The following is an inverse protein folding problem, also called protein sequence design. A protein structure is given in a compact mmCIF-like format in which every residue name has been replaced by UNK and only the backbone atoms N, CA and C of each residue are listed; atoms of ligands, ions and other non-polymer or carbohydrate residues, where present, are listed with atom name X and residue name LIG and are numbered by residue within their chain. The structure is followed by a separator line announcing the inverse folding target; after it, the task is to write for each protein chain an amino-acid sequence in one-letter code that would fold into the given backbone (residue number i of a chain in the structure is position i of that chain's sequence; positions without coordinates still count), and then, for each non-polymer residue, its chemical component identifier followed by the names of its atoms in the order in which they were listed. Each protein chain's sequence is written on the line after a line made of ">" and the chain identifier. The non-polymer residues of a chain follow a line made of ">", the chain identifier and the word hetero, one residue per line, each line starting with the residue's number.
data_IF_774753012844
#
_entry.id   IF_774753012844
#
_cell.length_a   1.000
_cell.length_b   1.000
_cell.length_c   1.000
_cell.angle_alpha   90.00
_cell.angle_beta   90.00
_cell.angle_gamma   90.00
#
_symmetry.space_group_name_H-M   'P 1'
#
loop_
_entity.id
_entity.type
_entity.pdbx_description
1 polymer ?
#
# COMPACT_ATOMS: atom_id res chain seq x y z
N UNK A 1 -12.33 -11.90 -25.94
CA UNK A 1 -11.98 -10.28 -25.41
C UNK A 1 -10.78 -10.20 -26.17
N UNK A 2 -11.02 -9.32 -27.36
CA UNK A 2 -9.55 -9.26 -28.05
C UNK A 2 -8.37 -8.64 -26.99
N UNK A 3 -7.56 -9.20 -26.61
CA UNK A 3 -6.51 -8.51 -26.04
C UNK A 3 -5.62 -7.47 -27.01
N UNK A 4 -5.59 -5.62 -26.71
CA UNK A 4 -4.79 -4.93 -27.47
C UNK A 4 -3.72 -4.91 -26.93
N UNK A 5 -3.13 -5.80 -27.37
CA UNK A 5 -1.23 -5.97 -27.73
C UNK A 5 -1.19 -4.49 -28.45
N UNK A 6 -0.83 -3.58 -27.35
CA UNK A 6 -0.17 -2.18 -27.72
C UNK A 6 1.19 -2.45 -28.05
N UNK A 7 2.35 -2.40 -28.96
CA UNK A 7 3.44 -3.06 -29.69
C UNK A 7 4.43 -1.78 -28.72
N UNK A 8 5.28 -2.67 -27.32
CA UNK A 8 6.04 -1.25 -26.79
C UNK A 8 6.56 -0.76 -27.55
N UNK A 9 6.88 -0.75 -28.33
CA UNK A 9 7.47 0.54 -29.07
C UNK A 9 7.01 1.66 -29.14
N UNK A 10 5.47 1.74 -29.33
CA UNK A 10 4.67 3.01 -29.11
C UNK A 10 4.87 3.51 -27.96
N UNK A 11 5.50 2.89 -26.90
CA UNK A 11 4.48 3.89 -26.08
C UNK A 11 5.49 4.69 -24.99
N UNK A 12 5.47 6.22 -24.44
CA UNK A 12 6.82 7.03 -24.14
C UNK A 12 7.44 6.09 -23.04
N UNK A 13 8.54 6.67 -22.94
CA UNK A 13 9.53 6.45 -21.88
C UNK A 13 8.77 7.28 -20.63
N UNK A 14 8.78 5.82 -19.17
CA UNK A 14 7.59 6.05 -18.11
C UNK A 14 8.85 7.32 -17.47
N UNK A 15 9.70 7.95 -17.80
CA UNK A 15 10.71 8.49 -17.34
C UNK A 15 10.31 9.81 -18.00
N UNK A 16 9.10 10.11 -18.83
CA UNK A 16 8.96 11.40 -19.84
C UNK A 16 7.47 12.10 -18.73
N UNK A 17 8.07 13.50 -18.43
CA UNK A 17 7.12 13.67 -17.13
C UNK A 17 6.27 15.01 -18.34
N UNK A 18 5.14 15.27 -18.02
CA UNK A 18 4.82 17.00 -18.66
C UNK A 18 5.49 17.77 -17.46
N UNK A 19 5.11 18.82 -18.17
CA UNK A 19 5.48 20.34 -17.24
C UNK A 19 4.97 20.25 -15.98
N UNK A 20 3.58 20.06 -16.19
CA UNK A 20 2.82 20.11 -14.77
C UNK A 20 3.11 18.93 -13.49
N UNK A 21 3.75 17.87 -14.77
CA UNK A 21 3.90 16.72 -13.34
C UNK A 21 5.14 17.18 -12.91
N UNK A 22 6.18 17.57 -13.60
CA UNK A 22 7.25 17.62 -13.42
C UNK A 22 7.71 19.02 -11.99
N UNK A 23 6.44 19.61 -12.12
CA UNK A 23 6.54 21.19 -11.00
C UNK A 23 5.58 20.52 -10.13
N UNK A 24 4.44 19.54 -10.28
CA UNK A 24 4.35 18.41 -8.92
C UNK A 24 5.62 17.79 -7.92
N UNK A 25 6.49 17.38 -8.72
CA UNK A 25 7.26 16.67 -7.96
C UNK A 25 8.66 17.57 -7.70
N UNK A 26 8.76 18.92 -7.93
CA UNK A 26 9.86 19.64 -7.44
C UNK A 26 9.38 20.03 -6.07
N UNK A 27 7.57 20.90 -6.35
CA UNK A 27 6.86 21.25 -5.17
C UNK A 27 6.95 19.81 -4.22
N UNK A 28 6.89 18.36 -4.67
CA UNK A 28 6.99 17.74 -3.44
C UNK A 28 8.07 17.87 -2.71
N UNK A 29 9.00 17.34 -3.27
CA UNK A 29 10.46 17.44 -3.16
C UNK A 29 11.15 18.48 -1.96
N UNK A 30 10.04 19.49 -2.47
CA UNK A 30 10.59 21.02 -1.57
C UNK A 30 10.16 20.86 0.04
N UNK A 31 9.13 19.88 0.21
CA UNK A 31 8.39 19.80 1.55
C UNK A 31 9.23 19.33 2.33
N UNK A 32 8.81 18.82 3.75
CA UNK A 32 9.37 18.26 4.80
C UNK A 32 9.60 17.05 4.51
N UNK A 33 10.79 16.21 4.88
CA UNK A 33 11.18 14.77 5.28
C UNK A 33 9.87 14.58 6.67
N UNK A 34 8.94 13.38 6.15
CA UNK A 34 8.66 12.83 7.05
C UNK A 34 9.02 11.29 7.16
N UNK A 35 9.58 10.49 6.76
CA UNK A 35 10.18 9.20 6.87
C UNK A 35 11.45 9.21 5.94
N UNK A 36 12.96 8.64 7.29
CA UNK A 36 14.09 8.53 6.62
C UNK A 36 14.25 7.13 6.68
N UNK A 37 14.50 6.14 5.55
CA UNK A 37 15.25 4.86 5.84
C UNK A 37 16.61 4.93 5.14
N UNK A 38 17.38 4.71 6.10
CA UNK A 38 18.87 4.34 5.70
C UNK A 38 19.61 2.91 5.91
N UNK A 39 20.14 2.58 4.99
CA UNK A 39 20.85 1.35 5.25
C UNK A 39 20.13 0.14 5.98
N UNK A 40 18.90 -0.02 5.98
CA UNK A 40 18.01 -1.03 6.65
C UNK A 40 18.25 -2.28 6.35
N UNK A 41 18.45 -2.81 7.38
CA UNK A 41 18.68 -4.54 7.42
C UNK A 41 17.99 -4.93 8.35
N UNK A 42 17.43 -5.99 7.60
CA UNK A 42 16.44 -7.00 8.45
C UNK A 42 16.71 -8.53 8.74
N UNK A 43 16.93 -9.59 9.47
CA UNK A 43 17.73 -10.93 9.12
C UNK A 43 16.69 -11.62 10.06
N UNK A 44 15.88 -12.35 9.75
CA UNK A 44 14.83 -13.65 10.90
C UNK A 44 16.45 -14.95 11.10
N UNK A 45 16.53 -14.92 12.17
CA UNK A 45 17.36 -16.42 12.70
C UNK A 45 16.19 -17.69 13.55
N UNK A 46 16.41 -18.19 12.76
CA UNK A 46 15.05 -19.43 12.98
C UNK A 46 15.62 -20.35 12.94
N UNK A 47 15.57 -21.15 14.19
CA UNK A 47 16.57 -22.93 14.19
C UNK A 47 18.13 -23.18 13.67
N UNK A 48 18.84 -21.91 14.05
CA UNK A 48 20.16 -21.66 13.17
C UNK A 48 20.16 -21.34 11.87
N UNK A 49 19.33 -20.97 11.21
CA UNK A 49 19.33 -20.29 10.25
C UNK A 49 19.11 -18.84 9.75
N UNK A 50 20.04 -18.10 9.68
CA UNK A 50 20.13 -16.90 8.99
C UNK A 50 19.34 -16.16 7.74
N UNK A 51 17.61 -15.67 7.74
CA UNK A 51 17.25 -15.35 6.81
C UNK A 51 17.06 -14.37 6.55
N UNK A 52 17.72 -13.66 5.60
CA UNK A 52 18.06 -11.84 4.99
C UNK A 52 16.39 -12.09 4.66
N UNK A 53 15.45 -10.91 4.96
CA UNK A 53 14.10 -10.59 4.62
C UNK A 53 14.15 -9.06 3.67
N UNK A 54 15.00 -8.04 4.45
CA UNK A 54 15.84 -7.11 3.77
C UNK A 54 16.55 -6.49 3.86
N UNK A 55 17.72 -6.25 2.30
CA UNK A 55 18.73 -5.81 2.82
C UNK A 55 18.95 -4.11 2.21
N UNK A 56 19.84 -3.53 2.57
CA UNK A 56 20.40 -2.40 2.36
C UNK A 56 19.32 -1.37 1.80
N UNK A 57 18.07 -1.34 2.41
CA UNK A 57 17.03 -0.77 2.20
C UNK A 57 17.25 0.90 2.31
N UNK A 58 17.45 1.76 1.43
CA UNK A 58 17.30 3.26 1.38
C UNK A 58 16.20 4.12 0.50
N UNK A 59 15.32 4.52 1.03
CA UNK A 59 14.62 6.33 0.77
C UNK A 59 14.42 6.70 2.34
N UNK A 60 13.42 7.75 1.29
CA UNK A 60 12.69 8.61 1.98
C UNK A 60 11.57 9.55 1.35
N UNK A 61 10.81 9.60 2.22
CA UNK A 61 9.26 10.37 2.14
C UNK A 61 8.68 11.44 2.52
N UNK A 62 8.12 12.36 1.81
CA UNK A 62 7.63 13.63 2.08
C UNK A 62 6.98 13.92 2.61
N UNK A 63 6.40 15.14 2.85
CA UNK A 63 5.11 15.23 4.06
C UNK A 63 4.23 15.41 2.40
N UNK A 64 2.91 14.83 2.98
CA UNK A 64 1.98 14.99 1.75
C UNK A 64 1.89 13.98 0.46
N UNK A 65 3.01 13.03 0.33
CA UNK A 65 3.54 11.92 -0.44
C UNK A 65 2.50 10.87 -0.08
N UNK A 66 2.11 10.00 -1.44
CA UNK A 66 1.19 8.87 -1.37
C UNK A 66 2.76 8.02 -1.84
N UNK A 67 3.62 7.02 -1.50
CA UNK A 67 4.27 6.01 -1.95
C UNK A 67 3.75 4.76 -1.78
N UNK A 68 3.46 4.21 -3.05
CA UNK A 68 3.52 2.90 -3.04
C UNK A 68 4.72 1.78 -2.84
N UNK A 69 4.59 1.16 -2.39
CA UNK A 69 5.84 -0.23 -2.08
C UNK A 69 4.96 -1.51 -2.83
N UNK A 70 5.71 -1.89 -4.19
CA UNK A 70 5.20 -3.16 -4.70
C UNK A 70 6.35 -3.89 -4.87
N UNK A 71 6.08 -5.32 -5.51
CA UNK A 71 7.17 -6.02 -5.55
C UNK A 71 6.81 -7.98 -5.39
N UNK A 72 7.30 -8.73 -5.62
CA UNK A 72 7.33 -10.38 -5.35
C UNK A 72 6.50 -10.81 -4.33
N UNK A 73 5.69 -11.92 -3.93
CA UNK A 73 5.60 -12.44 -3.07
C UNK A 73 6.79 -12.88 -2.24
N UNK A 74 6.91 -12.48 -0.42
CA UNK A 74 7.85 -12.75 -0.10
C UNK A 74 9.18 -11.92 0.22
N UNK A 75 8.84 -10.71 -0.91
CA UNK A 75 9.98 -9.58 -0.47
C UNK A 75 10.36 -8.87 -0.27
N UNK A 76 9.39 -9.28 1.30
CA UNK A 76 9.36 -8.46 2.67
C UNK A 76 8.71 -7.37 2.50
N UNK A 77 7.95 -7.11 2.06
CA UNK A 77 6.85 -5.66 1.61
C UNK A 77 6.05 -5.23 3.17
N UNK A 78 5.75 -6.87 3.68
CA UNK A 78 5.14 -6.63 5.25
C UNK A 78 5.71 -6.63 6.28
N UNK A 79 7.11 -6.96 6.21
CA UNK A 79 8.06 -6.91 7.25
C UNK A 79 8.69 -5.51 6.65
N UNK A 80 9.18 -4.60 5.71
CA UNK A 80 8.85 -3.31 6.00
C UNK A 80 8.04 -2.41 6.55
N UNK A 81 7.18 -2.85 6.43
CA UNK A 81 6.10 -1.58 6.64
C UNK A 81 5.90 -1.79 8.54
N UNK A 82 6.06 -3.24 8.59
CA UNK A 82 5.80 -3.01 10.14
C UNK A 82 7.11 -2.70 11.00
N UNK A 83 8.13 -2.83 10.82
CA UNK A 83 9.52 -2.06 11.03
C UNK A 83 9.13 -0.60 11.06
N UNK A 84 8.88 0.18 9.75
CA UNK A 84 7.83 1.31 10.10
C UNK A 84 6.65 1.71 10.91
N UNK A 85 6.74 0.51 11.13
CA UNK A 85 5.18 1.18 12.42
C UNK A 85 6.10 0.60 13.48
N UNK A 86 6.79 0.22 13.35
CA UNK A 86 7.39 -0.01 15.42
C UNK A 86 6.85 -1.53 15.80
N UNK A 87 6.97 -2.15 14.93
CA UNK A 87 6.18 -3.52 15.18
C UNK A 87 6.75 -4.72 15.14
N UNK A 88 7.96 -4.22 14.51
CA UNK A 88 9.23 -4.97 13.92
C UNK A 88 10.48 -4.32 14.24
N UNK A 89 11.52 -4.84 14.78
CA UNK A 89 12.86 -4.58 15.37
C UNK A 89 13.48 -4.68 13.79
N UNK A 90 14.34 -3.96 13.36
CA UNK A 90 15.41 -3.85 12.33
C UNK A 90 16.78 -4.91 13.02
N UNK A 91 17.39 -5.09 11.86
CA UNK A 91 18.76 -5.77 12.56
C UNK A 91 19.68 -4.86 12.46
N UNK A 92 19.98 -3.69 11.31
CA UNK A 92 20.64 -2.60 11.22
C UNK A 92 20.17 -1.95 10.28
N UNK A 93 20.74 -0.24 10.73
CA UNK A 93 20.59 0.97 9.70
C UNK A 93 19.53 1.62 10.65
N UNK A 94 18.98 2.62 10.40
CA UNK A 94 18.18 3.40 10.63
C UNK A 94 16.43 4.24 10.45
N UNK A 95 15.84 4.22 11.25
CA UNK A 95 14.47 3.91 10.43
C UNK A 95 14.12 5.93 11.21
N UNK A 96 13.91 6.83 10.72
CA UNK A 96 13.10 8.27 11.40
C UNK A 96 12.41 8.49 11.35
N UNK A 97 11.48 9.23 11.74
CA UNK A 97 10.27 9.94 11.86
C UNK A 97 10.40 11.24 12.15
N UNK A 98 10.30 11.57 11.12
CA UNK A 98 10.14 13.31 11.62
C UNK A 98 11.85 13.43 12.26
N UNK A 99 12.78 12.57 11.60
CA UNK A 99 13.92 12.98 12.51
C UNK A 99 14.15 11.75 13.54
N UNK A 100 13.26 12.07 14.09
CA UNK A 100 13.31 11.03 15.54
C UNK A 100 13.63 9.41 15.23
N UNK A 101 14.00 8.87 16.10
CA UNK A 101 14.11 6.89 15.46
C UNK A 101 12.86 6.54 16.00
N UNK A 102 12.81 5.23 15.36
CA UNK A 102 11.83 4.38 15.67
C UNK A 102 11.45 3.25 16.20
N UNK A 103 11.21 3.55 17.40
CA UNK A 103 12.05 2.46 18.48
C UNK A 103 10.75 1.46 19.09
N UNK A 104 9.99 2.07 18.52
CA UNK A 104 8.58 1.39 19.15
C UNK A 104 6.86 1.83 18.17
N UNK A 105 6.30 0.79 18.71
CA UNK A 105 4.73 1.62 17.93
C UNK A 105 4.19 3.07 18.48
N UNK A 106 4.04 3.88 17.88
CA UNK A 106 3.36 5.25 18.43
C UNK A 106 2.04 5.89 17.66
N UNK A 107 1.48 7.06 18.73
CA UNK A 107 0.35 7.97 17.61
C UNK A 107 0.88 8.37 16.63
N UNK A 108 1.96 8.70 16.55
CA UNK A 108 2.21 9.64 15.50
C UNK A 108 2.06 8.60 13.49
N UNK A 109 2.28 7.54 14.09
CA UNK A 109 2.33 6.33 13.09
C UNK A 109 0.93 5.60 13.32
N UNK A 110 -0.09 6.05 12.02
CA UNK A 110 -1.46 4.73 11.92
C UNK A 110 -1.41 4.07 10.73
N UNK A 111 -1.75 2.66 11.94
CA UNK A 111 -1.28 1.12 10.64
C UNK A 111 -2.82 0.40 9.95
N UNK A 112 -2.84 0.40 8.91
CA UNK A 112 -4.06 -0.83 8.60
C UNK A 112 -3.59 -1.64 8.18
N UNK A 113 -4.05 -2.81 8.42
CA UNK A 113 -3.67 -3.98 8.36
C UNK A 113 -4.21 -4.67 6.96
N UNK A 114 -4.16 -5.45 6.33
CA UNK A 114 -4.33 -6.84 5.33
C UNK A 114 -6.13 -7.31 5.72
N UNK A 115 -5.71 -7.57 6.91
CA UNK A 115 -7.54 -7.99 7.60
C UNK A 115 -7.86 -6.74 8.21
N UNK A 116 -9.15 -6.53 8.24
CA UNK A 116 -9.71 -5.13 8.97
C UNK A 116 -9.19 -4.56 10.22
N UNK A 117 -9.32 -5.96 11.07
CA UNK A 117 -8.81 -5.55 12.48
C UNK A 117 -9.88 -4.58 13.55
N UNK A 118 -10.84 -4.70 12.93
CA UNK A 118 -11.44 -3.95 13.92
C UNK A 118 -12.06 -4.75 15.44
N UNK A 119 -11.93 -4.00 16.39
CA UNK A 119 -12.20 -4.70 17.52
C UNK A 119 -13.73 -4.88 17.46
N UNK A 120 -14.15 -6.98 17.43
CA UNK A 120 -15.45 -7.18 17.19
C UNK A 120 -16.56 -6.86 18.18
N UNK A 121 -16.47 -6.74 19.50
CA UNK A 121 -17.18 -6.29 20.66
C UNK A 121 -17.31 -4.83 21.11
N UNK A 122 -16.33 -4.08 20.21
CA UNK A 122 -17.03 -2.37 20.39
C UNK A 122 -18.07 -2.24 18.73
N UNK A 123 -18.95 -1.12 19.00
CA UNK A 123 -19.11 -0.56 18.30
C UNK A 123 -18.95 -0.08 16.95
N UNK A 124 -19.06 0.56 15.43
CA UNK A 124 -18.29 1.13 14.89
C UNK A 124 -17.57 2.44 14.88
N UNK A 125 -18.53 3.19 16.23
CA UNK A 125 -18.16 4.22 17.01
C UNK A 125 -17.48 4.42 18.07
N UNK A 126 -17.51 3.43 18.63
CA UNK A 126 -16.27 2.93 19.36
C UNK A 126 -14.82 2.70 18.74
N UNK A 127 -15.00 1.53 17.94
CA UNK A 127 -13.62 1.28 17.01
C UNK A 127 -13.10 2.78 16.94
N UNK A 128 -13.33 3.84 16.21
CA UNK A 128 -13.02 4.88 16.01
C UNK A 128 -12.35 5.55 17.43
N UNK A 129 -13.30 6.04 18.54
CA UNK A 129 -12.97 6.55 19.73
C UNK A 129 -12.16 5.65 20.13
N UNK A 130 -11.81 4.39 19.72
CA UNK A 130 -10.69 3.62 21.04
C UNK A 130 -9.32 4.72 20.98
N UNK A 131 -8.50 4.87 19.99
CA UNK A 131 -7.52 5.66 20.01
C UNK A 131 -7.44 7.09 20.71
N UNK A 132 -8.38 7.79 20.33
CA UNK A 132 -8.91 9.07 20.80
C UNK A 132 -8.73 9.14 22.46
N UNK A 133 -9.31 8.02 23.05
CA UNK A 133 -9.52 7.68 24.39
C UNK A 133 -8.78 7.27 25.26
N UNK A 134 -7.35 6.30 24.28
CA UNK A 134 -6.22 5.99 24.52
C UNK A 134 -5.63 6.76 25.04
N UNK A 135 -5.09 7.65 24.04
CA UNK A 135 -4.44 9.32 24.11
C UNK A 135 -4.77 10.14 25.14
N UNK A 136 -5.99 9.97 25.59
CA UNK A 136 -6.39 10.81 27.09
C UNK A 136 -7.67 11.56 26.92
N UNK A 137 -8.31 11.80 25.17
CA UNK A 137 -9.43 12.76 24.84
C UNK A 137 -10.71 12.09 26.07
N UNK A 138 -11.34 13.19 26.12
CA UNK A 138 -12.97 13.14 26.88
C UNK A 138 -13.22 12.42 26.15
N UNK A 139 -14.50 12.07 26.71
CA UNK A 139 -15.36 10.85 26.05
C UNK A 139 -16.21 11.67 25.07
N UNK A 140 -17.02 12.73 25.80
CA UNK A 140 -17.57 13.67 24.87
C UNK A 140 -16.89 14.04 23.42
N UNK A 141 -15.55 14.29 23.63
CA UNK A 141 -14.87 14.99 22.45
C UNK A 141 -14.92 13.80 21.43
N UNK A 142 -14.22 12.59 22.24
CA UNK A 142 -13.98 11.04 21.43
C UNK A 142 -15.36 11.30 20.65
N UNK A 143 -16.40 11.29 20.80
CA UNK A 143 -17.59 10.63 20.28
C UNK A 143 -18.11 11.63 19.11
N UNK A 144 -17.92 13.20 19.88
CA UNK A 144 -17.93 14.21 18.85
C UNK A 144 -16.86 14.00 17.29
N UNK A 145 -16.08 13.61 17.58
CA UNK A 145 -14.83 13.28 16.49
C UNK A 145 -15.05 12.75 15.98
N UNK A 146 -15.21 11.14 15.89
CA UNK A 146 -15.90 9.98 16.03
C UNK A 146 -16.80 10.20 14.62
N UNK A 147 -17.90 10.69 15.20
CA UNK A 147 -19.27 11.47 14.42
C UNK A 147 -18.43 12.04 13.09
N UNK A 148 -17.76 13.09 13.55
CA UNK A 148 -17.42 13.73 12.38
C UNK A 148 -16.64 13.19 11.26
N UNK A 149 -15.60 11.87 11.57
CA UNK A 149 -15.20 10.65 10.79
C UNK A 149 -16.28 10.01 9.86
N UNK A 150 -17.33 9.46 10.82
CA UNK A 150 -17.72 8.36 10.27
C UNK A 150 -19.04 9.09 9.38
N UNK A 151 -18.86 10.38 9.69
CA UNK A 151 -19.62 11.35 8.26
C UNK A 151 -18.97 11.31 7.42
N UNK A 152 -17.22 11.99 7.99
CA UNK A 152 -16.70 11.90 6.66
C UNK A 152 -16.58 10.65 5.26
N UNK A 153 -17.21 9.40 5.82
CA UNK A 153 -16.79 8.78 4.86
C UNK A 153 -18.45 7.59 4.69
N UNK A 154 -19.43 8.56 5.01
CA UNK A 154 -20.81 8.05 4.85
C UNK A 154 -21.49 7.01 5.71
N UNK A 155 -20.82 6.76 7.23
CA UNK A 155 -21.07 5.19 7.95
C UNK A 155 -22.12 5.89 9.04
N UNK A 156 -22.58 7.34 9.02
CA UNK A 156 -22.81 8.12 10.57
C UNK A 156 -24.12 7.46 11.14
N UNK A 157 -24.60 6.69 9.88
CA UNK A 157 -26.05 5.53 10.48
C UNK A 157 -25.56 4.19 10.78
N UNK A 158 -24.51 4.26 10.85
CA UNK A 158 -23.75 3.03 11.07
C UNK A 158 -23.10 3.19 12.62
N UNK A 159 -23.31 3.93 13.08
CA UNK A 159 -22.49 4.28 14.69
C UNK A 159 -22.38 3.11 15.50
N UNK A 160 -23.60 2.73 15.76
CA UNK A 160 -24.08 2.11 17.05
C UNK A 160 -23.96 0.72 16.80
N UNK A 161 -23.78 0.04 15.34
CA UNK A 161 -23.45 -1.60 14.96
C UNK A 161 -22.52 -1.94 14.85
N UNK A 162 -21.95 -3.46 15.31
CA UNK A 162 -20.89 -3.87 15.20
C UNK A 162 -20.72 -4.45 14.37
N UNK A 163 -18.96 -4.40 14.28
CA UNK A 163 -18.23 -4.85 12.98
C UNK A 163 -18.96 -6.15 11.87
N UNK A 164 -19.39 -7.43 12.45
CA UNK A 164 -19.81 -8.59 11.86
C UNK A 164 -21.07 -7.74 10.98
N UNK A 165 -21.66 -6.92 11.18
CA UNK A 165 -22.96 -6.31 10.85
C UNK A 165 -22.37 -5.44 9.22
N UNK A 166 -21.30 -5.04 9.25
CA UNK A 166 -21.12 -4.26 7.49
C UNK A 166 -20.55 -5.30 6.83
N UNK A 167 -20.41 -4.69 5.81
CA UNK A 167 -19.90 -5.05 4.42
C UNK A 167 -18.47 -4.73 4.42
N UNK A 168 -17.08 -5.69 4.08
CA UNK A 168 -15.81 -5.46 3.96
C UNK A 168 -15.54 -4.21 3.62
N UNK A 169 -16.11 -3.48 2.33
CA UNK A 169 -16.20 -1.99 1.97
C UNK A 169 -16.33 -1.50 3.21
N UNK A 170 -17.05 -1.52 3.98
CA UNK A 170 -17.40 -0.43 5.12
C UNK A 170 -16.92 -1.34 6.27
N UNK A 171 -16.14 -2.30 6.58
CA UNK A 171 -15.27 -2.63 7.48
C UNK A 171 -13.73 -1.85 6.95
N UNK A 172 -13.51 -1.70 5.88
CA UNK A 172 -11.93 -1.50 5.78
C UNK A 172 -12.26 0.52 5.71
N UNK A 173 -13.49 1.03 5.38
CA UNK A 173 -13.33 2.79 5.63
C UNK A 173 -13.57 2.51 6.95
N UNK A 174 -14.16 1.86 7.84
CA UNK A 174 -14.03 2.30 9.17
C UNK A 174 -12.82 2.12 9.91
N UNK A 175 -11.84 1.19 9.47
CA UNK A 175 -10.29 0.61 9.64
C UNK A 175 -9.20 1.72 9.14
N UNK A 176 -9.53 2.32 8.16
CA UNK A 176 -8.74 3.61 7.82
C UNK A 176 -9.00 4.49 8.73
N UNK A 177 -10.36 5.10 8.83
CA UNK A 177 -10.92 6.88 9.58
C UNK A 177 -10.12 6.18 11.43
N UNK A 178 -10.91 4.98 12.04
CA UNK A 178 -9.74 4.77 13.26
C UNK A 178 -8.26 4.67 13.21
N UNK A 179 -7.39 4.84 12.31
CA UNK A 179 -6.10 5.16 12.23
C UNK A 179 -6.39 6.54 12.34
N UNK A 180 -6.77 7.42 11.09
CA UNK A 180 -6.72 8.52 11.16
C UNK A 180 -7.15 9.66 12.35
N UNK A 181 -8.36 8.99 13.25
CA UNK A 181 -8.63 9.38 14.26
C UNK A 181 -7.59 10.31 15.22
N UNK A 182 -6.35 9.41 15.28
CA UNK A 182 -5.45 9.80 16.00
C UNK A 182 -4.61 10.93 15.64
N UNK A 183 -4.63 11.38 14.70
CA UNK A 183 -3.99 12.18 13.58
C UNK A 183 -2.55 12.05 12.93
N UNK A 184 -2.11 10.56 12.90
CA UNK A 184 -0.71 10.25 12.69
C UNK A 184 -0.19 11.26 11.63
N UNK A 185 0.96 11.57 11.89
CA UNK A 185 2.00 12.13 10.86
C UNK A 185 1.82 11.40 9.28
N UNK A 186 2.19 9.60 9.73
CA UNK A 186 1.97 9.12 8.49
C UNK A 186 1.20 7.72 8.84
N UNK A 187 0.40 7.14 7.45
CA UNK A 187 -0.90 6.47 7.46
C UNK A 187 -0.02 5.42 6.81
N UNK A 188 0.34 3.96 7.15
CA UNK A 188 0.82 2.62 6.82
C UNK A 188 -0.11 1.80 6.54
N UNK A 189 0.11 1.05 5.11
CA UNK A 189 -1.36 0.48 4.68
C UNK A 189 -0.43 -0.90 4.27
N UNK A 190 -1.11 -2.21 4.69
CA UNK A 190 -0.43 -3.21 4.23
C UNK A 190 -1.58 -4.14 3.54
N UNK A 191 -1.58 -4.35 2.17
CA UNK A 191 -2.35 -4.94 1.03
C UNK A 191 -4.08 -4.41 1.69
N UNK A 192 -4.21 -2.76 1.99
CA UNK A 192 -5.56 -2.97 2.49
C UNK A 192 -7.07 -3.35 1.61
N UNK A 193 -7.21 -3.44 0.48
CA UNK A 193 -8.28 -3.89 -0.42
C UNK A 193 -7.73 -5.05 -1.15
N UNK A 194 -6.74 -6.44 -0.37
CA UNK A 194 -6.69 -7.15 -1.70
C UNK A 194 -7.93 -8.40 -0.83
N UNK A 195 -8.57 -8.13 0.12
CA UNK A 195 -9.75 -9.18 0.13
C UNK A 195 -10.85 -8.22 -0.09
N UNK A 196 -10.94 -7.11 -0.86
CA UNK A 196 -12.53 -6.52 -1.72
C UNK A 196 -12.02 -7.51 -3.29
N UNK A 197 -13.57 -7.01 -3.58
CA UNK A 197 -14.50 -7.40 -4.87
C UNK A 197 -13.70 -6.68 -6.10
N UNK A 198 -13.31 -6.54 -6.92
CA UNK A 198 -12.68 -5.20 -8.21
C UNK A 198 -13.42 -4.04 -8.65
N UNK A 199 -15.34 -3.84 -8.15
CA UNK A 199 -15.73 -2.80 -7.88
C UNK A 199 -15.67 -1.80 -6.40
N UNK A 200 -15.94 -2.71 -5.47
CA UNK A 200 -15.74 -2.36 -4.19
C UNK A 200 -14.01 -1.64 -4.10
N UNK A 201 -12.72 -2.48 -4.35
CA UNK A 201 -11.94 -1.57 -4.67
C UNK A 201 -11.82 -0.85 -4.94
N UNK A 202 -12.21 -0.50 -6.71
CA UNK A 202 -12.00 0.89 -7.45
C UNK A 202 -12.53 1.79 -6.77
N UNK A 203 -13.85 1.81 -6.02
CA UNK A 203 -14.36 2.59 -4.90
C UNK A 203 -14.14 2.95 -3.60
N UNK A 204 -12.99 2.27 -3.31
CA UNK A 204 -12.17 2.66 -2.19
C UNK A 204 -10.64 2.93 -2.68
N UNK A 205 -10.32 3.04 -3.77
CA UNK A 205 -9.33 3.41 -4.11
C UNK A 205 -9.38 4.94 -4.16
N UNK A 206 -10.57 5.25 -4.82
CA UNK A 206 -11.06 6.65 -5.14
C UNK A 206 -11.33 7.46 -3.92
N UNK A 207 -12.19 7.08 -2.89
CA UNK A 207 -12.34 7.35 -1.62
C UNK A 207 -11.34 7.80 -1.00
N UNK A 208 -10.02 6.77 -1.04
CA UNK A 208 -8.90 6.83 0.17
C UNK A 208 -8.14 8.39 -0.54
N UNK A 209 -8.30 8.57 -2.07
CA UNK A 209 -7.60 9.26 -2.63
C UNK A 209 -8.39 11.01 -2.50
N UNK A 210 -10.14 11.03 -1.87
CA UNK A 210 -10.81 12.15 -1.56
C UNK A 210 -10.50 12.37 0.16
N UNK A 211 -9.69 11.50 0.60
CA UNK A 211 -9.72 11.69 2.44
C UNK A 211 -8.33 11.97 1.74
N UNK A 212 -7.29 11.70 1.71
CA UNK A 212 -6.41 11.80 1.74
C UNK A 212 -6.02 13.58 0.85
N UNK A 213 -6.75 14.21 0.31
CA UNK A 213 -6.58 15.42 -0.38
C UNK A 213 -7.15 16.58 0.27
N UNK A 214 -8.12 15.79 1.51
CA UNK A 214 -8.52 16.71 2.64
C UNK A 214 -7.99 17.20 4.17
N UNK A 215 -6.82 15.82 4.22
CA UNK A 215 -6.09 15.40 5.52
C UNK A 215 -4.55 15.87 4.51
N UNK A 216 -3.84 16.19 6.34
CA UNK A 216 -2.65 16.80 5.78
C UNK A 216 -1.51 15.08 6.72
N UNK A 217 -1.65 14.19 5.42
CA UNK A 217 -1.32 12.79 5.35
C UNK A 217 -0.26 12.42 4.61
N UNK A 218 0.80 11.93 4.95
CA UNK A 218 1.45 11.11 4.06
C UNK A 218 1.37 9.97 3.99
N UNK A 219 1.39 9.06 3.09
CA UNK A 219 0.75 7.34 3.05
C UNK A 219 1.65 6.46 2.62
N UNK A 220 1.90 5.03 3.47
CA UNK A 220 2.92 4.30 2.64
C UNK A 220 2.16 3.23 2.92
N UNK A 221 2.00 2.76 1.06
CA UNK A 221 0.74 1.77 1.06
C UNK A 221 1.51 0.58 0.39
N UNK A 222 1.11 -0.85 0.84
CA UNK A 222 1.59 -1.48 0.06
C UNK A 222 0.76 -2.36 -0.54
N UNK A 223 1.28 -2.70 -1.60
CA UNK A 223 0.11 -3.81 -2.88
C UNK A 223 1.15 -4.68 -3.18
N UNK A 224 -0.13 -5.49 -4.07
CA UNK A 224 0.37 -6.07 -5.37
C UNK A 224 -0.21 -6.17 -6.79
N UNK A 225 -0.91 -5.08 -6.48
CA UNK A 225 -2.12 -4.78 -7.87
C UNK A 225 -0.90 -3.45 -8.17
N UNK A 226 -0.40 -3.65 -9.87
CA UNK A 226 0.09 -2.83 -10.63
C UNK A 226 -0.65 -1.45 -10.66
N UNK A 227 -1.72 -1.63 -11.02
CA UNK A 227 -3.01 -0.48 -11.19
C UNK A 227 -3.02 0.29 -10.85
N UNK A 228 -3.54 -0.54 -8.79
CA UNK A 228 -3.60 -0.03 -7.94
C UNK A 228 -2.33 0.96 -7.49
N UNK A 229 -1.06 0.84 -7.80
CA UNK A 229 -0.06 1.09 -7.90
C UNK A 229 0.36 2.41 -7.88
N UNK A 230 -0.43 2.55 -9.23
CA UNK A 230 0.08 3.81 -10.34
C UNK A 230 -1.24 4.77 -10.18
N UNK A 231 -2.36 4.19 -9.81
CA UNK A 231 -3.13 4.74 -10.13
C UNK A 231 -3.61 5.89 -8.55
N UNK A 232 -2.70 5.23 -7.44
CA UNK A 232 -2.74 5.90 -5.84
C UNK A 232 -1.16 6.71 -6.03
N UNK A 233 -0.19 6.27 -6.61
CA UNK A 233 1.21 6.77 -5.74
C UNK A 233 1.53 8.34 -6.60
N UNK A 234 2.14 8.85 -6.06
CA UNK A 234 3.09 9.59 -6.45
C UNK A 234 4.53 9.20 -6.54
N UNK A 235 4.77 8.26 -5.76
CA UNK A 235 6.17 7.44 -6.14
C UNK A 235 6.38 6.00 -5.68
N UNK A 236 6.35 4.93 -6.75
CA UNK A 236 6.63 3.68 -5.98
C UNK A 236 8.00 3.10 -6.53
N UNK A 237 7.91 2.69 -5.36
CA UNK A 237 8.96 1.54 -4.41
C UNK A 237 8.92 0.19 -5.05
N UNK A 238 10.12 -0.20 -5.84
CA UNK A 238 9.76 -1.81 -6.46
C UNK A 238 11.23 -2.35 -5.52
N UNK A 239 10.44 -3.27 -5.33
CA UNK A 239 11.56 -4.30 -4.19
C UNK A 239 11.70 -5.80 -5.34
N UNK A 240 12.88 -6.16 -5.10
CA UNK A 240 13.29 -7.26 -5.52
C UNK A 240 13.12 -8.64 -4.78
N UNK A 241 12.89 -9.94 -4.66
CA UNK A 241 12.81 -10.75 -3.74
C UNK A 241 14.27 -11.50 -3.74
N UNK A 242 14.32 -11.93 -2.38
CA UNK A 242 15.33 -13.14 -1.68
C UNK A 242 16.81 -12.48 -2.47
N UNK A 243 16.99 -11.62 -1.19
CA UNK A 243 16.56 -10.79 0.12
C UNK A 243 15.71 -9.65 -1.00
N UNK A 244 15.65 -8.94 -0.14
CA UNK A 244 14.29 -7.56 -0.89
C UNK A 244 15.27 -6.50 -0.60
N UNK A 245 15.66 -5.80 -1.91
CA UNK A 245 16.56 -4.54 -2.16
C UNK A 245 15.57 -3.88 -3.10
N UNK A 246 16.48 -2.68 -2.76
CA UNK A 246 15.17 -1.55 -3.83
C UNK A 246 15.53 -2.01 -5.27
N UNK A 247 15.05 -2.14 -5.59
CA UNK A 247 15.30 -2.34 -7.60
C UNK A 247 15.30 -0.62 -8.21
N UNK A 248 14.04 0.22 -7.83
CA UNK A 248 13.76 0.99 -8.43
C UNK A 248 12.80 2.03 -7.96
N UNK A 249 12.62 3.09 -7.53
CA UNK A 249 11.85 4.35 -7.15
C UNK A 249 11.40 4.99 -8.50
N UNK A 250 10.27 4.77 -8.62
CA UNK A 250 9.48 5.48 -10.03
C UNK A 250 8.63 6.64 -9.52
N UNK A 251 9.06 7.80 -10.47
CA UNK A 251 7.84 8.55 -10.07
C UNK A 251 6.63 8.63 -11.28
N UNK A 252 5.33 8.37 -10.49
CA UNK A 252 4.41 8.12 -11.63
C UNK A 252 3.94 9.34 -12.57
N UNK A 253 4.37 9.26 -13.83
CA UNK A 253 4.03 10.51 -14.64
C UNK A 253 2.36 11.02 -15.18
N UNK A 254 1.93 10.29 -14.59
CA UNK A 254 0.20 10.23 -14.45
C UNK A 254 -0.02 11.25 -13.88
N UNK A 255 -1.06 12.17 -14.11
CA UNK A 255 -0.96 13.52 -13.86
C UNK A 255 -2.39 13.55 -12.87
N UNK A 256 -2.21 14.49 -11.56
CA UNK A 256 -3.51 14.49 -10.78
C UNK A 256 -4.32 15.64 -10.98
N UNK A 257 -5.61 15.57 -11.09
CA UNK A 257 -6.44 14.53 -10.29
C UNK A 257 -6.29 12.99 -10.90
N UNK A 258 -6.44 12.31 -10.15
CA UNK A 258 -6.41 10.58 -10.80
C UNK A 258 -7.95 10.59 -11.02
N UNK A 259 -8.29 9.42 -12.20
CA UNK A 259 -9.40 9.35 -12.69
C UNK A 259 -9.37 7.85 -13.13
N UNK A 260 -10.17 7.15 -13.21
CA UNK A 260 -10.14 5.93 -14.06
C UNK A 260 -9.70 6.19 -15.78
N UNK A 261 -10.17 6.89 -16.40
CA UNK A 261 -9.79 7.03 -17.22
C UNK A 261 -8.32 7.39 -17.81
N UNK A 262 -7.37 7.50 -17.01
CA UNK A 262 -6.10 7.49 -16.89
C UNK A 262 -5.82 6.25 -16.82
N UNK A 263 -6.02 4.74 -17.04
CA UNK A 263 -5.75 3.34 -16.37
C UNK A 263 -5.30 3.38 -18.11
N UNK A 264 -6.10 3.53 -18.96
CA UNK A 264 -5.64 3.67 -20.60
C UNK A 264 -4.95 4.79 -21.55
N UNK A 265 -4.07 5.49 -20.61
CA UNK A 265 -2.90 6.35 -20.84
C UNK A 265 -1.55 5.79 -21.20
N UNK A 266 -0.83 6.69 -22.47
CA UNK A 266 0.24 6.24 -22.73
C UNK A 266 1.35 6.24 -21.25
N UNK A 267 1.34 7.35 -20.66
CA UNK A 267 1.80 7.57 -19.08
C UNK A 267 1.93 6.01 -17.99
N UNK A 268 0.58 5.80 -18.09
CA UNK A 268 0.08 5.15 -17.47
C UNK A 268 0.44 3.54 -17.85
N UNK A 269 0.20 3.04 -18.97
CA UNK A 269 0.82 1.83 -19.70
C UNK A 269 2.20 1.93 -19.46
N UNK A 270 2.93 2.83 -19.77
CA UNK A 270 4.27 2.97 -19.92
C UNK A 270 5.13 2.69 -18.61
N UNK A 271 4.08 3.09 -17.21
CA UNK A 271 4.61 3.09 -15.79
C UNK A 271 4.22 1.58 -16.06
N UNK A 272 3.20 0.67 -16.26
CA UNK A 272 3.24 -0.80 -16.08
C UNK A 272 3.69 -1.32 -16.69
N UNK A 273 4.25 -1.70 -17.58
CA UNK A 273 5.25 -2.29 -18.49
C UNK A 273 6.26 -2.21 -18.11
N UNK A 274 6.47 -0.82 -17.47
CA UNK A 274 8.20 -0.69 -16.52
C UNK A 274 7.95 -1.71 -14.93
N UNK A 275 6.78 -1.32 -14.34
CA UNK A 275 6.78 -1.94 -13.28
C UNK A 275 6.73 -3.81 -13.63
N UNK A 276 6.12 -4.62 -14.59
CA UNK A 276 5.59 -5.79 -14.72
C UNK A 276 7.35 -6.31 -15.49
N UNK A 277 8.22 -5.83 -16.04
CA UNK A 277 9.46 -5.87 -16.40
C UNK A 277 10.69 -6.17 -15.08
N UNK A 278 10.47 -5.10 -14.58
CA UNK A 278 11.29 -5.04 -12.92
C UNK A 278 10.41 -6.23 -12.19
N UNK A 279 9.40 -6.70 -11.88
CA UNK A 279 8.50 -7.87 -11.15
C UNK A 279 8.75 -9.25 -11.73
N UNK A 280 8.87 -9.18 -12.63
CA UNK A 280 8.63 -10.73 -13.43
C UNK A 280 10.48 -10.93 -14.17
N UNK A 281 10.88 -10.07 -14.65
CA UNK A 281 12.36 -10.34 -15.13
C UNK A 281 13.25 -11.31 -14.12
N UNK A 282 12.79 -10.86 -12.75
CA UNK A 282 13.86 -11.71 -11.63
C UNK A 282 13.20 -13.18 -11.48
N UNK A 283 11.92 -13.18 -11.62
CA UNK A 283 11.58 -14.35 -11.44
C UNK A 283 11.30 -16.26 -12.82
N UNK A 284 12.48 -16.77 -12.89
CA UNK A 284 12.24 -17.63 -13.37
C UNK A 284 10.99 -17.61 -14.83
N UNK A 285 11.84 -17.64 -15.95
CA UNK A 285 10.73 -18.07 -16.80
C UNK A 285 10.71 -19.96 -16.60
N UNK A 286 9.46 -20.13 -16.76
CA UNK A 286 8.72 -21.26 -16.58
C UNK A 286 10.27 -22.28 -17.58
N UNK A 287 10.96 -22.94 -17.06
CA UNK A 287 11.86 -24.08 -17.49
C UNK A 287 10.97 -24.79 -18.59
N UNK A 288 11.55 -24.55 -20.06
CA UNK A 288 10.56 -25.11 -21.24
C UNK A 288 11.09 -26.75 -20.89
N UNK A 289 10.08 -27.60 -20.20
CA UNK A 289 10.07 -29.07 -20.14
C UNK A 289 10.54 -29.61 -18.78
N UNK A 290 9.73 -28.30 -17.96
CA UNK A 290 9.57 -29.79 -16.17
C UNK A 290 8.10 -30.04 -16.70
N UNK A 291 7.66 -31.34 -17.22
CA UNK A 291 6.94 -32.02 -16.78
C UNK A 291 6.52 -32.63 -15.56
N UNK A 292 5.36 -31.50 -14.96
CA UNK A 292 4.62 -31.85 -13.53
C UNK A 292 3.96 -33.07 -13.72
N UNK A 293 4.44 -34.03 -12.42
CA UNK A 293 3.84 -35.48 -12.69
C UNK A 293 2.24 -35.77 -12.69
N UNK A 294 1.80 -34.39 -12.09
CA UNK A 294 0.49 -34.26 -11.93
C UNK A 294 -0.12 -34.25 -13.26
N UNK A 295 0.03 -33.53 -14.17
CA UNK A 295 -0.23 -33.11 -15.91
C UNK A 295 -0.09 -34.53 -16.24
N UNK A 296 0.91 -35.78 -16.35
CA UNK A 296 0.89 -36.83 -16.45
C UNK A 296 -0.28 -37.20 -16.54
N UNK A 297 -1.05 -37.64 -15.63
CA UNK A 297 -2.40 -37.97 -15.29
C UNK A 297 -3.37 -37.06 -16.01
N UNK A 298 -3.35 -36.19 -16.27
CA UNK A 298 -4.73 -35.26 -16.46
C UNK A 298 -4.41 -35.51 -18.73
N UNK A 299 -3.39 -35.75 -18.94
CA UNK A 299 -3.48 -35.78 -20.15
C UNK A 299 -3.25 -37.75 -20.62
N UNK A 300 -3.76 -38.36 -20.23
CA UNK A 300 -4.53 -39.90 -20.44
C UNK A 300 -6.03 -39.92 -20.25
N UNK A 301 -6.78 -38.51 -19.71
CA UNK A 301 -8.32 -38.61 -19.67
C UNK A 301 -8.10 -38.74 -21.58
N UNK A 302 -8.56 -39.47 -22.20
CA UNK A 302 -8.68 -39.80 -23.59
C UNK A 302 -10.33 -39.05 -23.93
N UNK A 303 -9.69 -38.14 -24.86
CA UNK A 303 -10.95 -37.61 -25.67
C UNK A 303 -12.45 -38.36 -25.80
N UNK A 304 -13.38 -37.43 -25.29
CA UNK A 304 -14.21 -37.77 -26.15
C UNK A 304 -15.41 -36.33 -25.36
N UNK A 305 -15.32 -35.50 -25.53
CA UNK A 305 -16.30 -34.29 -25.47
C UNK A 305 -16.74 -33.90 -26.78
N UNK A 306 -17.48 -34.49 -27.56
CA UNK A 306 -18.29 -34.09 -28.23
C UNK A 306 -19.17 -32.67 -27.76
#
# INVERSE_FOLDING_TARGET
>A
MNDIVIPGHLLPSYREQSAAVRTRFDSLKARELILTVSKLHKNFDTDGKSTVALKDINFTTHRREFLCVVGPSGCGKSTLVRILAGLEEHSSGDVLLLGQPVTGPGSDRGMVFQGYTLFPWLTVKKNVMFGLEVNGHGKHESEREAMQWLQLIGLEKFADVYPHQLSGGMKQRVAIVRALANQPRILLMDEPFGALDAQTRCRMQAHLLEIWRKIDITIVFITHDLDEAIFLADRILVLSAHPGEIQELIEVPVPRPRSIAQIVTAEFLATKARLEELIYSGGHEPAEGEDYPIMQRMTNVADNVE
#
